data_IF_509195819680
#
_entry.id   IF_509195819680
#
_cell.length_a   1.000
_cell.length_b   1.000
_cell.length_c   1.000
_cell.angle_alpha   90.00
_cell.angle_beta   90.00
_cell.angle_gamma   90.00
#
_symmetry.space_group_name_H-M   'P 1'
#
loop_
_entity.id
_entity.type
_entity.pdbx_description
1 polymer ?
#
# COMPACT_ATOMS: atom_id res chain seq x y z
N UNK A 1 -5.85 0.40 4.43
CA UNK A 1 -6.72 0.38 3.52
C UNK A 1 -7.16 -1.28 3.64
N UNK A 2 -7.94 -1.75 3.86
CA UNK A 2 -8.53 -3.75 3.87
C UNK A 2 -8.55 -3.94 2.30
N UNK A 3 -8.08 -4.86 1.86
CA UNK A 3 -8.73 -5.42 0.59
C UNK A 3 -8.45 -6.92 1.00
N UNK A 4 -9.70 -7.51 0.92
CA UNK A 4 -10.01 -9.04 1.17
C UNK A 4 -8.83 -9.57 2.72
N UNK A 5 -8.16 -10.44 2.84
CA UNK A 5 -7.79 -11.24 4.08
C UNK A 5 -6.40 -10.18 4.72
N UNK A 6 -6.16 -8.72 3.82
CA UNK A 6 -5.05 -8.27 3.99
C UNK A 6 -4.93 -6.95 4.12
N UNK A 7 -4.29 -6.41 4.49
CA UNK A 7 -4.06 -4.69 5.03
C UNK A 7 -3.02 -4.42 3.89
N UNK A 8 -3.62 -3.14 3.42
CA UNK A 8 -2.49 -2.19 2.53
C UNK A 8 -2.22 -1.25 3.38
N UNK A 9 -1.31 -0.70 4.16
CA UNK A 9 -0.60 0.38 4.41
C UNK A 9 0.65 1.25 4.15
N UNK A 10 -0.20 2.35 3.47
CA UNK A 10 1.00 3.22 2.76
C UNK A 10 1.54 4.51 4.02
N UNK A 11 2.32 4.59 4.15
CA UNK A 11 3.11 4.91 5.17
C UNK A 11 3.13 6.51 4.54
N UNK A 12 3.36 7.64 5.16
CA UNK A 12 3.65 9.15 5.01
C UNK A 12 4.86 9.01 4.36
N UNK A 13 5.71 8.23 4.94
CA UNK A 13 7.77 8.34 4.25
C UNK A 13 7.25 7.42 2.44
N UNK A 14 6.46 6.82 2.18
CA UNK A 14 6.25 6.29 1.21
C UNK A 14 6.07 4.80 1.21
N UNK A 15 6.71 4.33 2.39
CA UNK A 15 6.87 2.79 2.46
C UNK A 15 5.06 2.62 2.32
N UNK A 16 5.10 1.19 1.52
CA UNK A 16 3.83 0.56 1.33
C UNK A 16 3.92 -0.97 1.90
N UNK A 17 3.16 -1.13 3.11
CA UNK A 17 3.54 -2.20 3.83
C UNK A 17 1.74 -3.26 3.63
N UNK A 18 2.78 -4.23 3.02
CA UNK A 18 1.27 -5.95 3.35
C UNK A 18 1.06 -6.64 4.48
N UNK A 19 0.09 -6.42 5.24
CA UNK A 19 0.14 -7.01 6.90
C UNK A 19 -1.51 -8.19 6.34
N UNK A 20 -1.40 -9.00 7.43
CA UNK A 20 -2.56 -9.75 7.82
C UNK A 20 -3.19 -8.87 8.19
N UNK A 21 -5.08 -8.81 7.45
CA UNK A 21 -5.86 -8.51 8.18
C UNK A 21 -6.88 -9.28 9.15
N UNK A 22 -5.95 -9.47 10.17
CA UNK A 22 -6.46 -10.35 12.10
C UNK A 22 -6.69 -9.13 12.90
N UNK A 23 -7.26 -9.95 13.63
CA UNK A 23 -7.13 -8.81 15.39
C UNK A 23 -6.25 -9.22 16.32
N UNK A 24 -5.87 -10.63 16.05
CA UNK A 24 -4.97 -11.34 17.13
C UNK A 24 -3.71 -10.82 17.00
N UNK A 25 -2.52 -10.05 16.16
CA UNK A 25 -1.88 -9.71 16.52
C UNK A 25 -1.30 -8.61 14.60
N UNK A 26 -0.79 -7.43 14.63
CA UNK A 26 -0.58 -7.35 13.86
C UNK A 26 0.73 -7.80 12.98
N UNK A 27 0.85 -8.48 11.69
CA UNK A 27 2.12 -9.40 11.15
C UNK A 27 2.25 -8.51 10.04
N UNK A 28 3.36 -8.37 9.69
CA UNK A 28 3.73 -7.62 8.16
C UNK A 28 4.33 -8.80 7.22
N UNK A 29 3.53 -8.86 6.21
CA UNK A 29 4.05 -9.88 5.51
C UNK A 29 4.85 -9.66 4.20
N UNK A 30 4.96 -8.12 3.97
CA UNK A 30 5.89 -7.37 2.99
C UNK A 30 6.21 -6.05 2.84
N UNK A 31 6.80 -5.09 2.76
CA UNK A 31 7.15 -4.25 2.71
C UNK A 31 8.21 -3.54 1.48
N UNK A 32 7.71 -1.94 0.77
CA UNK A 32 8.49 -1.49 -0.13
C UNK A 32 8.84 -0.47 -0.18
N UNK A 33 9.38 0.30 -0.15
CA UNK A 33 9.60 1.86 -0.29
C UNK A 33 9.44 2.20 -1.98
N UNK A 34 7.57 3.21 -2.40
CA UNK A 34 6.93 3.10 -3.63
C UNK A 34 7.29 4.37 -4.20
N UNK A 35 7.14 5.10 -3.37
CA UNK A 35 7.06 6.36 -3.40
C UNK A 35 8.59 7.67 -2.25
N UNK A 36 8.52 8.56 -2.54
CA UNK A 36 9.50 9.34 -1.64
C UNK A 36 8.80 10.24 -0.83
N UNK A 37 8.73 10.53 0.44
CA UNK A 37 7.81 11.64 1.18
C UNK A 37 7.27 12.61 -0.06
N UNK A 38 6.68 13.36 0.53
CA UNK A 38 5.43 13.19 2.04
C UNK A 38 4.40 12.79 1.41
N UNK A 39 3.53 11.90 1.74
CA UNK A 39 2.40 11.14 1.00
C UNK A 39 1.28 11.40 2.30
N UNK A 40 0.40 12.26 1.62
CA UNK A 40 -0.57 12.63 2.18
C UNK A 40 -1.99 11.86 1.44
N UNK A 41 -1.93 11.97 0.09
CA UNK A 41 -3.32 11.07 -0.63
C UNK A 41 -3.29 10.19 0.00
N UNK A 42 -4.74 9.92 -0.14
CA UNK A 42 -4.87 8.01 0.00
C UNK A 42 -4.95 7.31 -1.07
N UNK A 43 -4.62 6.00 -1.00
CA UNK A 43 -4.12 5.16 -2.02
C UNK A 43 -5.40 4.38 -3.05
N UNK A 44 -5.51 4.36 -3.73
CA UNK A 44 -6.32 3.75 -4.83
C UNK A 44 -6.29 2.47 -5.06
N UNK A 45 -7.44 1.34 -4.95
CA UNK A 45 -7.17 -0.17 -5.22
C UNK A 45 -8.28 -0.18 -6.42
N UNK A 46 -7.58 -0.61 -7.80
CA UNK A 46 -8.93 -1.35 -8.47
C UNK A 46 -8.31 -2.22 -9.53
N UNK A 47 -9.33 -3.18 -9.85
CA UNK A 47 -8.77 -4.62 -10.50
C UNK A 47 -7.36 -5.05 -10.41
N UNK A 48 -6.33 -4.47 -8.74
CA UNK A 48 -5.64 -5.42 -8.93
C UNK A 48 -4.28 -4.59 -8.76
N UNK A 49 -4.50 -3.33 -9.45
CA UNK A 49 -3.81 -2.25 -9.23
C UNK A 49 -3.84 -1.06 -8.47
N UNK A 50 -2.81 -0.99 -7.53
CA UNK A 50 -2.50 -0.12 -6.66
C UNK A 50 -2.04 1.54 -7.41
N UNK A 51 -2.83 2.45 -7.14
CA UNK A 51 -2.50 3.75 -7.05
C UNK A 51 -2.01 4.66 -5.83
N UNK A 52 -0.99 5.75 -6.40
CA UNK A 52 -0.11 5.87 -4.95
C UNK A 52 0.54 7.25 -5.56
N UNK A 53 0.25 8.60 -5.14
CA UNK A 53 0.85 9.50 -4.76
C UNK A 53 1.74 10.44 -4.24
N UNK A 54 2.32 11.34 -4.50
CA UNK A 54 2.73 12.39 -3.81
C UNK A 54 2.46 13.65 -4.30
N UNK A 55 3.54 14.88 -4.10
CA UNK A 55 2.88 16.17 -4.66
C UNK A 55 3.42 15.86 -6.23
N UNK A 56 4.92 15.04 -6.53
CA UNK A 56 5.22 15.31 -7.68
C UNK A 56 5.30 14.00 -8.04
N UNK A 57 5.09 12.59 -7.40
CA UNK A 57 5.24 11.33 -8.42
C UNK A 57 3.36 10.85 -7.78
N UNK A 58 2.94 10.83 -8.93
CA UNK A 58 2.22 8.83 -9.43
C UNK A 58 2.91 7.82 -9.59
N UNK A 59 2.64 6.90 -8.81
CA UNK A 59 2.48 5.41 -9.49
C UNK A 59 1.72 4.78 -9.42
N UNK A 60 1.70 3.55 -9.97
CA UNK A 60 0.49 2.61 -10.39
C UNK A 60 1.44 1.20 -9.96
N UNK A 61 1.33 0.50 -8.92
CA UNK A 61 1.86 -0.92 -8.93
C UNK A 61 1.03 -2.21 -9.35
N UNK A 62 1.21 -3.10 -9.99
CA UNK A 62 0.68 -4.20 -10.30
C UNK A 62 1.07 -5.19 -8.76
N UNK A 63 -0.07 -5.22 -8.35
CA UNK A 63 -0.51 -6.32 -7.29
C UNK A 63 -0.73 -7.78 -7.43
N UNK A 64 -1.33 -8.06 -8.88
CA UNK A 64 -1.42 -9.04 -9.48
C UNK A 64 -0.47 -10.35 -9.06
N UNK A 65 -0.65 -11.46 -8.52
CA UNK A 65 0.15 -12.73 -8.43
C UNK A 65 0.44 -13.01 -9.62
N UNK A 66 1.47 -13.91 -9.72
CA UNK A 66 1.44 -14.67 -10.79
C UNK A 66 0.88 -16.19 -10.53
#
# INVERSE_FOLDING_TARGET
>A
MLARDRLLILRETGELILAEATPEAFRTLARAQVLPPTVRAFPALADGWLYARNEKTLVCLDLRGK
#
